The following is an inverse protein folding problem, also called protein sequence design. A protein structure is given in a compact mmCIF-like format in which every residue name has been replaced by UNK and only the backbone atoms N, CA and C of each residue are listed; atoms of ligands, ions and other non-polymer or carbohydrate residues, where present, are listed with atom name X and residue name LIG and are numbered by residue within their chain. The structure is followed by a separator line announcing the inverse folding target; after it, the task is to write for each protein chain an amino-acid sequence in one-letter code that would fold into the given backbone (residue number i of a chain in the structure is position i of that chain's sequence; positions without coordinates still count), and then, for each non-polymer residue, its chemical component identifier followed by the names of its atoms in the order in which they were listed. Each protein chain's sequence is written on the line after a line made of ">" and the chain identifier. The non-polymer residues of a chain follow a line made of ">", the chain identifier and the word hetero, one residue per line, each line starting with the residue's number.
data_IF_258000932878
#
_entry.id   IF_258000932878
#
_cell.length_a   1.000
_cell.length_b   1.000
_cell.length_c   1.000
_cell.angle_alpha   90.00
_cell.angle_beta   90.00
_cell.angle_gamma   90.00
#
_symmetry.space_group_name_H-M   'P 1'
#
loop_
_entity.id
_entity.type
_entity.pdbx_description
1 polymer ?
#
# COMPACT_ATOMS: atom_id res chain seq x y z
N UNK A 1 4.68 -22.52 -6.42
CA UNK A 1 4.73 -21.61 -5.62
C UNK A 1 4.76 -20.58 -5.55
N UNK A 2 4.19 -19.77 -6.80
CA UNK A 2 4.45 -18.48 -7.12
C UNK A 2 3.27 -17.01 -6.01
N UNK A 3 1.97 -18.25 -5.69
CA UNK A 3 0.83 -17.20 -4.75
C UNK A 3 1.31 -16.67 -3.73
N UNK A 4 2.06 -17.44 -2.80
CA UNK A 4 2.92 -17.31 -1.57
C UNK A 4 3.83 -15.81 -2.00
N UNK A 5 4.56 -15.52 -2.84
CA UNK A 5 5.23 -14.47 -3.32
C UNK A 5 4.68 -13.22 -2.95
N UNK A 6 3.44 -13.36 -3.62
CA UNK A 6 3.10 -12.65 -4.57
C UNK A 6 1.84 -11.77 -3.55
N UNK A 7 1.27 -12.77 -2.23
CA UNK A 7 0.35 -12.62 -1.13
C UNK A 7 1.45 -11.53 -0.20
N UNK A 8 3.16 -12.02 -0.39
CA UNK A 8 4.25 -10.99 0.43
C UNK A 8 4.42 -9.86 0.03
N UNK A 9 3.98 -9.92 -1.45
CA UNK A 9 4.66 -8.54 -2.15
C UNK A 9 3.46 -8.09 -1.70
N UNK A 10 2.05 -8.12 -2.29
CA UNK A 10 0.56 -7.61 -1.51
C UNK A 10 0.54 -7.11 -0.27
N UNK A 11 1.02 -7.72 0.06
CA UNK A 11 1.12 -7.20 2.11
C UNK A 11 2.57 -5.80 2.24
N UNK A 12 3.26 -6.12 1.44
CA UNK A 12 4.45 -5.34 1.78
C UNK A 12 3.99 -3.92 0.87
N UNK A 13 3.28 -4.10 -0.02
CA UNK A 13 2.66 -2.77 -0.96
C UNK A 13 1.87 -2.52 -0.01
N UNK A 14 0.87 -2.84 0.60
CA UNK A 14 -0.35 -2.65 1.06
C UNK A 14 0.29 -1.52 2.58
N UNK A 15 1.63 -2.41 3.02
CA UNK A 15 1.70 -1.35 4.19
C UNK A 15 2.83 -0.55 3.97
N UNK A 16 3.56 -0.25 2.89
CA UNK A 16 4.41 0.95 1.99
C UNK A 16 3.11 1.91 2.27
N UNK A 17 2.03 1.46 1.73
CA UNK A 17 1.01 2.79 0.96
C UNK A 17 0.73 2.80 2.47
N UNK A 18 0.62 2.09 3.61
CA UNK A 18 -0.68 2.86 4.83
C UNK A 18 0.73 3.31 5.56
N UNK A 19 1.86 3.29 5.38
CA UNK A 19 3.06 3.90 6.37
C UNK A 19 3.23 5.54 5.49
N UNK A 20 3.00 5.56 4.02
CA UNK A 20 3.17 6.53 3.37
C UNK A 20 1.79 7.41 3.73
N UNK A 21 1.02 7.13 3.86
CA UNK A 21 -0.52 7.22 3.99
C UNK A 21 -0.53 7.88 5.72
N UNK A 22 -0.15 7.54 6.87
CA UNK A 22 -0.34 7.65 7.79
C UNK A 22 0.59 8.03 8.68
N UNK A 23 1.46 7.49 8.10
CA UNK A 23 2.73 7.96 8.87
C UNK A 23 3.47 8.99 8.15
N UNK A 24 3.06 10.05 7.22
CA UNK A 24 3.54 10.91 5.92
C UNK A 24 5.30 10.12 5.77
N UNK A 25 5.43 8.91 5.72
CA UNK A 25 6.55 8.30 5.86
C UNK A 25 7.15 8.08 4.61
N UNK A 26 8.08 9.09 4.10
CA UNK A 26 8.87 9.24 3.07
C UNK A 26 9.16 8.47 2.66
N UNK A 27 10.14 7.92 3.55
CA UNK A 27 11.14 6.42 4.00
C UNK A 27 10.58 5.37 2.75
N UNK A 28 9.24 5.03 2.81
CA UNK A 28 8.68 4.34 1.77
C UNK A 28 8.41 4.66 0.79
N UNK A 29 9.56 4.62 -0.14
CA UNK A 29 9.36 4.84 -1.45
C UNK A 29 8.26 4.42 -2.86
N UNK A 30 7.70 4.70 -3.57
CA UNK A 30 7.20 3.61 -4.59
C UNK A 30 8.37 2.86 -5.34
N UNK A 31 9.83 3.07 -5.42
CA UNK A 31 11.22 2.72 -5.73
C UNK A 31 11.48 1.37 -5.29
N UNK A 32 11.61 1.59 -3.87
CA UNK A 32 11.62 0.38 -2.93
C UNK A 32 10.82 -0.65 -2.93
N UNK A 33 9.75 -0.12 -2.86
CA UNK A 33 8.34 -1.14 -2.86
C UNK A 33 8.59 -2.32 -4.27
N UNK A 34 8.63 -1.15 -5.52
CA UNK A 34 9.01 -2.28 -6.83
C UNK A 34 9.90 -2.77 -6.52
N UNK A 35 11.22 -2.42 -6.12
CA UNK A 35 12.33 -3.31 -6.35
C UNK A 35 12.36 -4.44 -5.36
N UNK A 36 11.79 -4.56 -4.31
CA UNK A 36 11.76 -5.38 -3.22
C UNK A 36 10.34 -6.40 -3.17
N UNK A 37 9.47 -5.97 -3.83
CA UNK A 37 8.26 -7.10 -4.10
C UNK A 37 8.06 -7.29 -5.43
N UNK A 38 8.67 -6.08 -6.26
CA UNK A 38 7.95 -6.52 -7.98
C UNK A 38 8.91 -6.04 -8.44
N UNK A 39 9.84 -6.70 -8.62
CA UNK A 39 11.46 -6.50 -9.54
C UNK A 39 11.16 -6.66 -11.02
N UNK A 40 10.22 -7.37 -11.33
CA UNK A 40 9.83 -8.18 -13.03
C UNK A 40 8.72 -7.15 -13.07
N UNK A 41 8.04 -6.49 -12.65
CA UNK A 41 6.99 -5.99 -13.36
C UNK A 41 7.35 -4.17 -13.53
N UNK A 42 6.58 -3.97 -14.68
CA UNK A 42 6.95 -2.66 -15.69
C UNK A 42 6.44 -1.86 -14.43
N UNK A 43 7.53 -0.53 -14.71
CA UNK A 43 7.03 0.65 -13.92
C UNK A 43 5.64 1.47 -14.00
N UNK A 44 5.17 1.44 -15.27
CA UNK A 44 3.61 1.38 -15.34
C UNK A 44 2.42 0.69 -14.60
N UNK A 45 2.85 -0.64 -14.84
CA UNK A 45 2.06 -1.28 -13.89
C UNK A 45 2.11 -1.51 -12.37
N UNK A 46 3.21 -0.98 -12.10
CA UNK A 46 3.03 -0.83 -10.64
C UNK A 46 2.87 0.46 -10.00
N UNK A 47 2.98 1.32 -10.61
CA UNK A 47 2.31 2.38 -10.48
C UNK A 47 0.66 2.62 -10.81
N UNK A 48 -0.10 1.55 -11.20
CA UNK A 48 -1.61 1.57 -11.32
C UNK A 48 -1.76 0.30 -10.57
N UNK A 49 -1.10 -0.45 -10.02
CA UNK A 49 -1.47 -1.04 -8.93
C UNK A 49 -1.43 -0.17 -7.90
N UNK A 50 -0.30 0.49 -7.01
CA UNK A 50 -0.19 1.06 -6.34
C UNK A 50 -0.98 2.32 -6.05
N UNK A 51 -1.62 2.91 -7.16
CA UNK A 51 -2.82 4.22 -7.15
C UNK A 51 -4.13 3.71 -7.07
N UNK A 52 -4.04 2.14 -6.79
CA UNK A 52 -5.22 1.40 -7.01
C UNK A 52 -5.04 1.01 -5.91
N UNK A 53 -4.21 0.94 -5.15
CA UNK A 53 -4.04 0.18 -3.15
C UNK A 53 -3.98 0.73 -2.71
N UNK A 54 -3.64 2.28 -2.72
CA UNK A 54 -3.87 4.00 -2.26
C UNK A 54 -5.17 4.54 -2.53
N UNK A 55 -5.55 4.05 -3.35
CA UNK A 55 -7.69 4.36 -3.25
C UNK A 55 -8.49 3.70 -2.69
N UNK A 56 -7.73 2.44 -2.21
CA UNK A 56 -8.40 1.44 -1.62
C UNK A 56 -8.56 2.00 0.47
N UNK A 57 -7.25 1.94 0.43
CA UNK A 57 -6.71 2.70 1.77
C UNK A 57 -7.22 3.68 2.20
N UNK A 58 -6.87 4.89 1.21
CA UNK A 58 -7.86 5.97 1.22
C UNK A 58 -9.27 5.83 1.73
N UNK A 59 -10.14 5.46 0.69
CA UNK A 59 -11.40 4.84 0.99
C UNK A 59 -11.95 4.63 1.95
N UNK A 60 -11.10 3.45 2.89
CA UNK A 60 -11.40 2.98 3.84
C UNK A 60 -10.77 3.24 5.08
N UNK A 61 -9.97 4.52 4.58
CA UNK A 61 -9.70 5.27 5.92
C UNK A 61 -10.98 6.51 6.38
N UNK A 62 -11.63 6.76 5.35
CA UNK A 62 -13.04 7.71 5.28
C UNK A 62 -14.03 6.83 6.47
N UNK A 63 -13.82 5.65 5.98
CA UNK A 63 -14.93 4.67 6.95
C UNK A 63 -14.18 4.79 8.91
N UNK A 64 -12.73 4.47 8.67
CA UNK A 64 -12.19 4.81 10.15
C UNK A 64 -12.56 6.38 10.61
N UNK A 65 -12.15 7.11 10.33
CA UNK A 65 -12.67 8.38 11.08
C UNK A 65 -14.48 8.25 11.33
N UNK A 66 -15.19 7.46 10.96
CA UNK A 66 -16.09 7.39 11.44
C UNK A 66 -16.03 6.59 13.33
N UNK A 67 -15.55 6.27 13.12
CA UNK A 67 -15.53 5.06 14.58
C UNK A 67 -14.43 5.70 15.35
N UNK A 68 -13.95 7.23 14.99
CA UNK A 68 -13.35 7.81 16.24
C UNK A 68 -14.19 9.05 17.02
N UNK A 69 -15.32 8.66 16.71
CA UNK A 69 -16.89 9.39 17.54
C UNK A 69 -17.31 8.80 18.47
N UNK A 70 -16.77 7.63 18.57
CA UNK A 70 -17.14 6.51 20.01
C UNK A 70 -16.02 6.47 20.84
N UNK A 71 -15.89 7.37 21.76
CA UNK A 71 -14.90 6.79 23.12
C UNK A 71 -15.45 7.97 24.09
N UNK A 72 -16.54 8.13 23.98
CA UNK A 72 -16.94 8.86 25.33
C UNK A 72 -16.40 7.97 26.63
#
# INVERSE_FOLDING_TARGET
>A
MADAEAAKSLSGLLNGIAQKVYYNNSEITEQLLKRELFPELPQDAFTALHDKMRGLIKVNDLLSLSSHCVCV
#
